data_IF_875245247440
#
_entry.id   IF_875245247440
#
_cell.length_a   1.000
_cell.length_b   1.000
_cell.length_c   1.000
_cell.angle_alpha   90.00
_cell.angle_beta   90.00
_cell.angle_gamma   90.00
#
_symmetry.space_group_name_H-M   'P 1'
#
loop_
_entity.id
_entity.type
_entity.pdbx_description
1 polymer ?
#
# COMPACT_ATOMS: atom_id res chain seq x y z
N UNK A 1 -16.31 15.50 -0.42
CA UNK A 1 -15.35 14.94 -1.86
C UNK A 1 -13.76 14.74 -1.69
N UNK A 2 -13.76 13.48 -1.81
CA UNK A 2 -12.29 12.95 -1.95
C UNK A 2 -11.61 14.13 -2.86
N UNK A 3 -9.80 14.11 -2.78
CA UNK A 3 -9.24 14.98 -3.23
C UNK A 3 -8.92 14.40 -4.45
N UNK A 4 -8.84 14.69 -5.75
CA UNK A 4 -8.09 13.82 -6.74
C UNK A 4 -6.73 14.02 -6.84
N UNK A 5 -6.48 12.69 -6.66
CA UNK A 5 -5.11 12.55 -6.42
C UNK A 5 -4.52 12.48 -8.23
N UNK A 6 -3.86 13.10 -8.63
CA UNK A 6 -3.77 13.28 -10.01
C UNK A 6 -2.45 12.93 -10.50
N UNK A 7 -2.03 11.30 -10.25
CA UNK A 7 -0.53 10.87 -10.40
C UNK A 7 -0.77 9.85 -11.93
N UNK A 8 0.46 10.55 -12.28
CA UNK A 8 0.51 10.21 -13.72
C UNK A 8 1.91 9.36 -13.67
N UNK A 9 1.63 8.33 -13.92
CA UNK A 9 3.54 6.97 -14.01
C UNK A 9 3.72 7.49 -14.98
N UNK A 10 5.26 6.81 -15.49
CA UNK A 10 5.97 6.35 -16.63
C UNK A 10 5.44 5.79 -16.81
N UNK A 11 5.09 5.23 -18.29
CA UNK A 11 4.70 3.96 -19.28
C UNK A 11 5.25 2.28 -18.27
N UNK A 12 6.57 2.33 -18.17
CA UNK A 12 6.63 1.12 -17.43
C UNK A 12 6.27 0.85 -15.84
N UNK A 13 6.13 2.34 -15.08
CA UNK A 13 5.25 2.36 -13.78
C UNK A 13 3.81 1.88 -13.88
N UNK A 14 3.40 2.47 -15.05
CA UNK A 14 2.28 2.18 -15.36
C UNK A 14 1.88 0.58 -15.86
N UNK A 15 2.94 0.07 -16.95
CA UNK A 15 2.35 -1.49 -17.18
C UNK A 15 2.50 -1.98 -15.76
N UNK A 16 3.61 -1.72 -14.82
CA UNK A 16 3.61 -2.86 -13.53
C UNK A 16 2.26 -2.33 -12.47
N UNK A 17 1.97 -1.23 -12.71
CA UNK A 17 0.55 -1.13 -11.78
C UNK A 17 -0.48 -1.74 -12.45
N UNK A 18 -0.87 -1.66 -13.31
CA UNK A 18 -1.62 -2.54 -14.30
C UNK A 18 -1.62 -3.95 -14.45
N UNK A 19 -0.08 -4.58 -14.29
CA UNK A 19 -0.20 -6.00 -14.10
C UNK A 19 -0.88 -6.44 -13.62
N UNK A 20 -2.06 -7.12 -13.77
CA UNK A 20 -2.77 -8.05 -12.87
C UNK A 20 -3.34 -9.67 -13.30
N UNK A 21 -1.69 -10.05 -13.73
CA UNK A 21 -1.75 -11.84 -13.92
C UNK A 21 -1.29 -12.04 -12.45
N UNK A 22 -1.57 -11.65 -10.99
CA UNK A 22 -1.60 -12.50 -9.85
C UNK A 22 -1.96 -13.67 -10.00
N UNK A 23 -2.98 -14.06 -10.71
CA UNK A 23 -4.00 -14.77 -10.50
C UNK A 23 -2.97 -16.41 -10.82
N UNK A 24 -1.74 -15.84 -11.57
CA UNK A 24 -0.88 -16.50 -12.21
C UNK A 24 0.54 -16.40 -11.68
N UNK A 25 0.45 -15.21 -11.17
CA UNK A 25 2.39 -14.56 -10.54
C UNK A 25 1.77 -14.15 -8.95
N UNK A 26 2.31 -15.10 -8.23
CA UNK A 26 2.04 -14.53 -6.62
C UNK A 26 3.13 -13.55 -6.10
N UNK A 27 4.21 -13.05 -7.05
CA UNK A 27 5.22 -12.08 -6.54
C UNK A 27 5.29 -11.08 -8.10
N UNK A 28 5.16 -9.74 -7.69
CA UNK A 28 5.79 -8.71 -8.91
C UNK A 28 6.92 -7.78 -7.80
N UNK A 29 7.91 -7.71 -8.93
CA UNK A 29 8.74 -6.95 -8.82
C UNK A 29 8.94 -5.91 -9.49
N UNK A 30 9.23 -4.56 -8.96
CA UNK A 30 10.08 -3.27 -9.62
C UNK A 30 11.16 -2.88 -9.22
N UNK A 31 12.81 -3.27 -9.97
CA UNK A 31 13.91 -2.61 -9.96
C UNK A 31 14.06 -1.46 -11.06
N UNK A 32 14.98 -0.77 -9.67
CA UNK A 32 15.36 0.51 -10.68
C UNK A 32 16.37 1.39 -9.49
N UNK A 33 17.18 2.50 -9.98
CA UNK A 33 17.68 3.18 -9.42
C UNK A 33 16.88 4.15 -8.51
N UNK A 34 17.77 4.82 -7.41
CA UNK A 34 16.92 5.71 -6.42
C UNK A 34 16.59 6.70 -7.21
N UNK A 35 15.22 7.27 -6.51
CA UNK A 35 14.78 8.22 -6.90
C UNK A 35 13.92 7.77 -8.37
N UNK A 36 13.30 6.40 -8.65
CA UNK A 36 12.59 6.39 -9.65
C UNK A 36 10.99 6.16 -9.02
N UNK A 37 10.78 6.63 -8.46
CA UNK A 37 9.35 6.35 -7.97
C UNK A 37 9.16 4.99 -7.74
N UNK A 38 9.87 3.81 -7.07
CA UNK A 38 9.75 2.86 -6.89
C UNK A 38 8.34 2.80 -6.01
N UNK A 39 8.62 3.51 -4.72
CA UNK A 39 7.36 3.38 -3.61
C UNK A 39 6.22 4.02 -3.77
N UNK A 40 6.49 5.27 -4.88
CA UNK A 40 4.84 5.65 -4.98
C UNK A 40 4.48 4.78 -6.30
N UNK A 41 5.15 3.55 -7.33
CA UNK A 41 4.56 2.62 -7.92
C UNK A 41 3.94 2.02 -7.20
N UNK A 42 4.37 0.98 -6.00
CA UNK A 42 3.90 -0.22 -5.14
C UNK A 42 2.42 0.39 -4.66
N UNK A 43 2.54 1.99 -4.11
CA UNK A 43 1.70 2.28 -3.48
C UNK A 43 -0.01 2.45 -4.29
N UNK A 44 0.38 2.90 -5.58
CA UNK A 44 -0.55 3.11 -7.06
C UNK A 44 -0.94 1.26 -7.03
N UNK A 45 0.26 0.42 -7.27
CA UNK A 45 -0.45 -1.06 -7.48
C UNK A 45 -1.10 -1.44 -6.28
N UNK A 46 -0.92 -0.97 -5.32
CA UNK A 46 -1.71 -1.67 -3.80
C UNK A 46 -3.19 -1.06 -3.87
N UNK A 47 -3.56 0.06 -4.49
CA UNK A 47 -4.84 0.66 -4.80
C UNK A 47 -5.50 -0.10 -6.11
N UNK A 48 -5.00 0.22 -6.84
CA UNK A 48 -5.24 -0.99 -8.19
C UNK A 48 -5.77 -2.00 -7.69
N UNK A 49 -4.90 -2.61 -6.78
CA UNK A 49 -5.32 -4.58 -6.80
C UNK A 49 -6.46 -4.43 -5.63
N UNK A 50 -7.02 -3.24 -4.79
CA UNK A 50 -7.54 -3.22 -4.00
C UNK A 50 -9.26 -3.07 -4.81
N UNK A 51 -9.21 -2.40 -5.92
CA UNK A 51 -10.00 -1.85 -6.91
C UNK A 51 -10.41 -2.88 -7.50
N UNK A 52 -9.70 -3.98 -7.45
CA UNK A 52 -10.24 -5.38 -8.34
C UNK A 52 -10.35 -6.32 -7.38
N UNK A 53 -11.02 -6.30 -6.34
CA UNK A 53 -11.15 -7.06 -5.57
C UNK A 53 -12.48 -7.10 -5.90
N UNK A 54 -12.88 -8.20 -4.96
CA UNK A 54 -14.69 -8.63 -5.19
C UNK A 54 -15.25 -7.77 -3.87
N UNK A 55 -16.22 -7.09 -4.68
CA UNK A 55 -17.51 -6.31 -3.39
C UNK A 55 -17.87 -7.61 -2.45
N UNK A 56 -18.32 -6.86 -1.09
CA UNK A 56 -18.84 -7.64 -0.14
C UNK A 56 -20.23 -7.31 -0.22
N UNK A 57 -20.95 -8.24 -0.14
CA UNK A 57 -22.77 -7.86 0.13
C UNK A 57 -23.42 -6.60 0.13
N UNK A 58 -22.72 -5.82 1.44
CA UNK A 58 -22.94 -4.40 0.94
C UNK A 58 -22.64 -3.53 -0.02
N UNK A 59 -21.85 -4.12 -1.32
CA UNK A 59 -21.16 -3.43 -2.32
C UNK A 59 -19.84 -2.66 -1.89
N UNK A 60 -19.21 -2.83 -0.56
CA UNK A 60 -18.05 -2.21 -0.49
C UNK A 60 -16.49 -3.26 -0.67
N UNK A 61 -15.63 -2.64 -1.00
CA UNK A 61 -14.54 -3.79 -1.29
C UNK A 61 -13.64 -3.62 -0.49
N UNK A 62 -13.53 -4.31 0.52
CA UNK A 62 -12.58 -4.22 1.63
C UNK A 62 -11.33 -5.27 1.64
N UNK A 63 -10.25 -4.75 1.74
CA UNK A 63 -9.47 -5.52 1.61
C UNK A 63 -8.28 -4.90 2.80
N UNK A 64 -7.12 -5.68 3.26
CA UNK A 64 -6.10 -5.74 4.13
C UNK A 64 -5.06 -5.78 3.37
N UNK A 65 -3.94 -4.57 3.93
CA UNK A 65 -2.67 -5.03 3.38
C UNK A 65 -1.37 -4.20 3.90
N UNK A 66 -0.08 -4.90 4.33
CA UNK A 66 0.68 -4.47 4.87
C UNK A 66 1.67 -3.97 4.01
N UNK A 67 2.61 -2.86 5.08
CA UNK A 67 3.53 -2.20 3.64
C UNK A 67 4.81 -2.07 4.82
N UNK A 68 5.60 -2.99 4.59
CA UNK A 68 6.76 -3.13 5.57
C UNK A 68 7.73 -2.56 4.98
N UNK A 69 9.15 -2.55 5.66
CA UNK A 69 10.46 -1.96 5.69
C UNK A 69 10.95 -2.33 6.62
N UNK A 70 12.73 -2.45 6.59
CA UNK A 70 13.21 -2.99 7.27
C UNK A 70 13.71 -2.73 9.21
N UNK A 71 13.56 -1.27 9.29
CA UNK A 71 13.61 -0.57 10.42
C UNK A 71 12.45 0.65 10.39
N UNK A 72 11.83 0.66 11.71
CA UNK A 72 11.22 2.06 12.41
C UNK A 72 11.38 3.18 11.74
N UNK A 73 12.47 3.14 12.02
CA UNK A 73 13.18 4.92 11.01
C UNK A 73 12.96 5.20 10.00
N UNK A 74 13.46 4.16 8.93
CA UNK A 74 13.37 4.00 7.60
C UNK A 74 12.11 4.15 7.47
N UNK A 75 10.96 3.17 7.68
CA UNK A 75 9.68 3.30 7.82
C UNK A 75 9.02 4.92 7.98
N UNK A 76 9.45 5.54 9.06
CA UNK A 76 8.68 6.83 9.03
C UNK A 76 9.58 7.63 8.22
N UNK A 77 10.46 7.94 7.69
CA UNK A 77 11.63 9.03 7.57
C UNK A 77 11.05 8.93 5.88
N UNK A 78 10.93 7.32 5.71
CA UNK A 78 10.85 7.81 3.88
C UNK A 78 9.33 7.25 3.56
N UNK A 79 8.98 5.62 4.14
CA UNK A 79 8.12 5.19 4.03
C UNK A 79 6.57 6.10 3.79
N UNK A 80 6.59 6.52 4.84
CA UNK A 80 5.41 6.72 5.54
C UNK A 80 5.11 8.60 5.07
N UNK A 81 6.49 9.13 4.89
CA UNK A 81 6.60 10.65 4.65
C UNK A 81 5.96 10.38 3.14
N UNK A 82 6.14 9.31 1.98
CA UNK A 82 5.90 9.50 1.29
C UNK A 82 4.05 9.13 1.02
N UNK A 83 3.74 7.79 1.96
CA UNK A 83 2.09 8.23 1.95
C UNK A 83 1.67 8.81 2.30
N UNK A 84 2.19 10.15 3.14
CA UNK A 84 1.42 11.08 3.80
C UNK A 84 1.47 12.36 2.48
N UNK A 85 2.18 12.32 1.33
CA UNK A 85 2.04 13.00 0.21
C UNK A 85 1.10 13.08 -0.51
N UNK A 86 1.08 11.28 -0.40
CA UNK A 86 -0.07 11.03 -1.55
C UNK A 86 -1.76 10.95 -0.92
N UNK A 87 -1.65 10.67 -0.16
CA UNK A 87 -2.57 10.04 0.75
C UNK A 87 -2.88 11.03 1.93
N UNK A 88 -3.51 12.07 2.50
CA UNK A 88 -3.71 12.69 2.81
C UNK A 88 -4.51 12.55 4.45
N UNK A 89 -4.73 12.21 5.49
CA UNK A 89 -5.19 12.21 6.55
C UNK A 89 -6.22 13.38 6.07
N UNK A 90 -7.16 12.58 6.59
CA UNK A 90 -8.99 13.38 6.70
C UNK A 90 -9.24 13.95 5.79
N UNK A 91 -8.26 13.30 3.96
CA UNK A 91 -8.58 13.46 2.90
C UNK A 91 -9.14 12.14 2.16
N UNK A 92 -8.00 11.77 2.19
CA UNK A 92 -7.62 9.80 1.00
C UNK A 92 -8.48 8.70 1.91
N UNK A 93 -8.30 9.39 3.47
CA UNK A 93 -8.87 7.74 4.61
C UNK A 93 -8.55 8.83 6.00
N UNK A 94 -8.44 7.72 7.12
CA UNK A 94 -7.85 8.06 8.12
C UNK A 94 -6.73 7.49 8.82
N UNK A 95 -5.84 8.29 9.71
CA UNK A 95 -4.64 7.34 10.21
C UNK A 95 -4.59 7.59 11.42
N UNK A 96 -4.46 6.21 11.99
CA UNK A 96 -4.05 6.01 13.41
C UNK A 96 -2.62 6.01 13.97
N UNK A 97 -2.02 6.93 14.49
CA UNK A 97 -0.40 6.78 14.44
C UNK A 97 -0.28 6.38 15.72
N UNK A 98 -1.03 5.72 16.66
CA UNK A 98 -1.05 4.91 17.59
C UNK A 98 -0.77 3.23 17.25
N UNK A 99 -1.08 2.48 16.45
CA UNK A 99 -1.37 1.58 15.78
C UNK A 99 -0.66 1.31 14.10
N UNK A 100 -0.20 3.01 13.41
CA UNK A 100 0.57 2.92 12.57
C UNK A 100 -0.69 2.35 11.08
N UNK A 101 -1.54 2.51 11.57
CA UNK A 101 -2.56 1.88 10.36
C UNK A 101 -3.32 3.05 9.35
N UNK A 102 -3.69 2.89 8.37
CA UNK A 102 -4.46 4.28 7.43
C UNK A 102 -5.18 3.30 6.75
N UNK A 103 -6.85 3.67 7.12
CA UNK A 103 -8.14 3.05 6.16
C UNK A 103 -8.27 3.82 5.36
N UNK A 104 -7.96 3.69 3.63
CA UNK A 104 -7.95 4.56 2.51
C UNK A 104 -9.06 4.29 2.01
N UNK A 105 -10.34 5.09 1.78
CA UNK A 105 -11.64 4.78 1.21
C UNK A 105 -10.88 6.21 -0.26
N UNK A 106 -11.95 5.29 -0.89
CA UNK A 106 -12.08 5.48 -2.74
C UNK A 106 -13.62 4.92 -3.42
N UNK A 107 -14.05 5.86 -3.21
CA UNK A 107 -15.64 5.29 -3.93
C UNK A 107 -15.93 3.82 -3.07
N UNK A 108 -15.86 2.77 -3.78
CA UNK A 108 -16.34 1.44 -2.97
C UNK A 108 -15.33 0.84 -2.10
N UNK A 109 -13.80 1.19 -2.55
CA UNK A 109 -12.94 0.70 -1.68
C UNK A 109 -12.78 0.97 -0.27
N UNK A 110 -12.46 0.11 0.38
CA UNK A 110 -11.98 0.37 1.81
C UNK A 110 -11.00 -0.38 2.01
N UNK A 111 -9.68 0.09 2.06
CA UNK A 111 -8.18 -0.60 2.54
C UNK A 111 -7.97 -0.57 3.72
N UNK A 112 -7.65 -1.30 4.52
CA UNK A 112 -7.11 -1.33 5.45
C UNK A 112 -5.26 -1.50 5.67
N UNK A 113 -4.63 -0.43 5.81
CA UNK A 113 -3.20 -0.24 5.62
C UNK A 113 -2.19 0.07 6.55
N UNK A 114 -1.37 -1.36 6.78
CA UNK A 114 -0.79 -1.29 8.47
C UNK A 114 0.66 -1.12 7.78
N UNK A 115 1.27 -0.58 8.85
CA UNK A 115 2.76 -0.11 8.30
C UNK A 115 3.79 -0.57 9.33
N UNK A 116 4.31 -1.55 9.01
CA UNK A 116 4.96 -2.39 10.04
C UNK A 116 6.73 -2.62 9.64
N UNK A 117 7.63 -2.42 10.55
CA UNK A 117 9.37 -2.64 10.19
C UNK A 117 9.36 -4.01 10.57
N UNK A 118 10.69 -4.56 10.24
CA UNK A 118 10.74 -6.12 10.38
C UNK A 118 12.38 -5.76 11.12
N UNK A 119 12.37 -4.98 11.87
CA UNK A 119 13.52 -4.80 12.66
C UNK A 119 13.92 -5.77 13.58
N UNK A 120 13.02 -6.75 14.09
CA UNK A 120 13.23 -7.38 15.18
C UNK A 120 12.30 -8.61 15.30
N UNK A 121 12.78 -10.11 15.51
CA UNK A 121 12.61 -11.33 15.04
C UNK A 121 11.03 -11.13 15.56
N UNK A 122 10.67 -10.32 16.56
CA UNK A 122 8.61 -9.69 17.19
C UNK A 122 8.05 -9.33 16.34
N UNK A 123 8.74 -8.42 15.43
CA UNK A 123 8.00 -7.45 14.53
C UNK A 123 7.66 -8.57 13.21
N UNK A 124 8.90 -9.64 12.89
CA UNK A 124 8.55 -10.55 11.56
C UNK A 124 7.17 -11.42 12.19
N UNK A 125 7.24 -11.90 13.24
CA UNK A 125 6.20 -13.21 13.86
C UNK A 125 5.23 -11.92 13.42
N UNK A 126 4.79 -10.82 14.04
CA UNK A 126 3.50 -9.84 13.82
C UNK A 126 3.19 -9.87 12.68
N UNK A 127 4.05 -9.74 11.65
CA UNK A 127 3.70 -9.51 9.98
C UNK A 127 3.24 -10.89 9.71
N UNK A 128 3.70 -11.84 10.01
CA UNK A 128 3.53 -13.37 9.76
C UNK A 128 1.77 -13.92 10.18
N UNK A 129 1.93 -13.17 11.20
CA UNK A 129 0.30 -13.47 12.02
C UNK A 129 -0.53 -12.80 11.37
N UNK A 130 -0.52 -12.10 10.54
CA UNK A 130 -1.50 -11.08 9.64
C UNK A 130 -2.29 -12.09 8.68
N UNK A 131 -3.30 -11.46 8.72
CA UNK A 131 -4.53 -12.01 7.61
C UNK A 131 -4.56 -10.98 7.04
N UNK A 132 -3.93 -10.43 5.86
CA UNK A 132 -3.84 -9.81 4.41
C UNK A 132 -4.01 -10.30 3.14
N UNK A 133 -4.58 -8.99 2.31
CA UNK A 133 -5.02 -9.59 0.99
C UNK A 133 -3.32 -9.47 0.00
N UNK A 134 -2.98 -8.10 0.86
CA UNK A 134 -1.63 -7.71 0.13
C UNK A 134 -0.84 -7.71 0.90
N UNK A 135 0.61 -7.71 0.40
CA UNK A 135 1.92 -6.97 1.12
C UNK A 135 2.87 -6.64 0.13
N UNK A 136 3.14 -5.51 0.62
CA UNK A 136 4.45 -4.40 0.04
C UNK A 136 5.40 -4.62 0.28
N UNK A 137 7.03 -4.84 0.11
CA UNK A 137 8.06 -4.75 0.72
C UNK A 137 9.08 -3.46 0.15
N UNK A 138 9.02 -2.77 0.84
CA UNK A 138 9.46 -1.22 0.28
C UNK A 138 10.95 -1.52 1.09
N UNK A 139 11.83 -1.65 0.27
CA UNK A 139 13.24 -2.34 0.80
C UNK A 139 13.39 -2.51 2.51
#
# INVERSE_FOLDING_TARGET
MPSIIDYKPAPTIKAFIKDHRQQALFYTWIVGPVGSAKTTALFFKLIYMAMKQQASPDGIRRTKAVIVRNTLPMLKDTTLASWEYWFKDGVAGQWSATDKIFVLRYGDVECTVLFRPLDTPDDVRRVLSLEINFAIIDE
#
